data_IF_886079094539
#
_entry.id   IF_886079094539
#
_cell.length_a   1.000
_cell.length_b   1.000
_cell.length_c   1.000
_cell.angle_alpha   90.00
_cell.angle_beta   90.00
_cell.angle_gamma   90.00
#
_symmetry.space_group_name_H-M   'P 1'
#
loop_
_entity.id
_entity.type
_entity.pdbx_description
1 polymer ?
#
# COMPACT_ATOMS: atom_id res chain seq x y z
N UNK A 1 7.00 17.98 -8.99
CA UNK A 1 5.79 17.25 -7.97
C UNK A 1 6.42 17.05 -7.13
N UNK A 2 5.48 17.06 -5.90
CA UNK A 2 5.75 16.53 -4.42
C UNK A 2 5.00 15.24 -4.23
N UNK A 3 5.29 14.06 -4.75
CA UNK A 3 4.65 13.10 -4.26
C UNK A 3 4.10 13.02 -2.97
N UNK A 4 4.85 13.81 -1.89
CA UNK A 4 3.98 13.84 -0.52
C UNK A 4 2.38 14.39 -0.72
N UNK A 5 2.47 14.98 -1.69
CA UNK A 5 1.26 16.03 -1.67
C UNK A 5 0.03 15.35 -2.45
N UNK A 6 0.20 14.12 -2.74
CA UNK A 6 -1.04 13.04 -3.65
C UNK A 6 -0.76 12.07 -2.35
N UNK A 7 0.30 11.73 -1.99
CA UNK A 7 0.36 10.60 -0.64
C UNK A 7 -0.60 10.49 -0.24
N UNK A 8 -1.13 8.75 0.34
CA UNK A 8 -2.32 9.03 1.57
C UNK A 8 -0.81 8.52 2.73
N UNK A 9 -1.60 9.63 3.83
CA UNK A 9 0.06 9.19 4.80
C UNK A 9 -0.43 8.23 5.91
N UNK A 10 0.33 7.48 6.51
CA UNK A 10 0.11 6.52 7.20
C UNK A 10 -1.05 6.73 8.12
N UNK A 11 -1.01 7.75 8.83
CA UNK A 11 -1.69 8.50 9.92
C UNK A 11 -3.77 7.85 9.12
N UNK A 12 -3.53 7.92 7.71
CA UNK A 12 -5.42 7.86 7.16
C UNK A 12 -5.08 6.84 6.92
N UNK A 13 -4.32 5.62 7.22
CA UNK A 13 -4.60 4.40 6.50
C UNK A 13 -4.73 3.72 7.42
N UNK A 14 -5.59 2.08 7.00
CA UNK A 14 -5.73 1.11 7.79
C UNK A 14 -4.60 -0.10 7.64
N UNK A 15 -3.92 0.07 8.65
CA UNK A 15 -2.81 -0.88 8.47
C UNK A 15 -2.40 -2.21 9.42
N UNK A 16 -2.00 -3.28 9.65
CA UNK A 16 -1.78 -4.32 10.70
C UNK A 16 -0.01 -4.79 10.94
N UNK A 17 0.51 -4.39 11.78
CA UNK A 17 1.58 -5.12 12.57
C UNK A 17 1.57 -6.72 12.05
N UNK A 18 2.81 -6.93 11.55
CA UNK A 18 3.38 -8.37 11.29
C UNK A 18 3.56 -9.48 12.18
N UNK A 19 2.66 -9.29 13.75
CA UNK A 19 2.66 -10.15 14.44
C UNK A 19 0.75 -10.60 14.32
N UNK A 20 0.22 -9.68 13.78
CA UNK A 20 -1.26 -9.59 13.88
C UNK A 20 -2.09 -11.33 13.40
N UNK A 21 -3.02 -11.84 13.74
CA UNK A 21 -3.13 -12.89 13.36
C UNK A 21 -4.20 -12.69 12.12
N UNK A 22 -4.23 -13.95 11.30
CA UNK A 22 -4.91 -13.97 9.98
C UNK A 22 -6.71 -13.76 10.62
N UNK A 23 -7.15 -14.42 11.74
CA UNK A 23 -7.92 -14.56 12.53
C UNK A 23 -8.44 -12.94 12.21
N UNK A 24 -7.63 -11.83 13.28
CA UNK A 24 -7.78 -10.39 12.91
C UNK A 24 -7.97 -9.73 12.17
N UNK A 25 -6.75 -10.17 11.31
CA UNK A 25 -7.05 -9.52 10.13
C UNK A 25 -8.24 -9.45 9.27
N UNK A 26 -8.35 -10.83 8.86
CA UNK A 26 -9.77 -10.60 7.81
C UNK A 26 -10.84 -9.89 8.80
N UNK A 27 -11.09 -9.97 10.25
CA UNK A 27 -12.09 -9.12 10.48
C UNK A 27 -11.77 -7.72 10.26
N UNK A 28 -10.38 -6.83 10.44
CA UNK A 28 -10.24 -5.66 9.96
C UNK A 28 -10.38 -5.16 8.58
N UNK A 29 -10.24 -6.18 7.78
CA UNK A 29 -10.38 -6.28 6.15
C UNK A 29 -11.98 -6.49 6.06
N UNK A 30 -12.70 -7.02 6.51
CA UNK A 30 -14.22 -7.00 6.29
C UNK A 30 -14.59 -5.86 6.56
N UNK A 31 -14.27 -5.31 7.57
CA UNK A 31 -15.04 -3.87 8.29
C UNK A 31 -14.25 -2.81 8.38
N UNK A 32 -13.29 -2.88 7.06
CA UNK A 32 -12.95 -1.72 6.52
C UNK A 32 -13.17 -1.34 4.73
N UNK A 33 -13.22 -2.78 4.58
CA UNK A 33 -14.37 -2.67 3.14
C UNK A 33 -12.89 -3.21 2.04
N UNK A 34 -11.51 -2.75 2.49
CA UNK A 34 -10.48 -3.24 1.80
C UNK A 34 -10.18 -4.46 1.35
N UNK A 35 -9.79 -4.34 0.26
CA UNK A 35 -9.16 -5.91 -0.12
C UNK A 35 -7.47 -6.24 0.39
N UNK A 36 -7.06 -5.11 0.64
CA UNK A 36 -5.57 -5.55 0.56
C UNK A 36 -5.27 -3.91 1.68
N UNK A 37 -4.20 -4.47 2.64
CA UNK A 37 -3.71 -3.28 3.80
C UNK A 37 -2.67 -3.85 4.02
N UNK A 38 -1.55 -2.46 4.08
CA UNK A 38 0.04 -2.69 4.41
C UNK A 38 -0.15 -3.28 5.67
N UNK A 39 1.21 -4.45 5.69
CA UNK A 39 1.65 -4.98 6.79
C UNK A 39 2.92 -4.58 7.20
N UNK A 40 2.82 -3.80 8.76
CA UNK A 40 3.81 -3.17 9.09
C UNK A 40 5.05 -4.02 9.97
N UNK A 41 6.05 -3.47 10.68
CA UNK A 41 7.22 -3.95 11.50
C UNK A 41 5.89 -3.37 12.93
N UNK A 42 6.30 -4.41 14.24
CA UNK A 42 5.76 -4.13 15.87
C UNK A 42 5.59 -2.83 15.81
N UNK A 43 7.53 -1.85 15.33
CA UNK A 43 7.47 -0.70 15.07
C UNK A 43 6.62 0.13 14.67
N UNK A 44 5.63 0.00 13.85
CA UNK A 44 4.94 0.62 13.11
C UNK A 44 5.68 1.45 12.15
N UNK A 45 7.14 1.17 11.44
CA UNK A 45 7.99 2.21 10.80
C UNK A 45 8.52 1.42 9.54
N UNK A 46 8.59 0.18 9.81
CA UNK A 46 8.78 -0.72 8.60
C UNK A 46 7.58 -1.16 7.44
N UNK A 47 7.58 -1.08 6.47
CA UNK A 47 6.91 -2.07 5.47
C UNK A 47 7.67 -3.24 5.26
N UNK A 48 6.55 -4.17 5.59
CA UNK A 48 6.66 -5.46 5.33
C UNK A 48 6.40 -6.21 4.33
N UNK A 49 5.00 -5.78 3.92
CA UNK A 49 4.35 -6.03 2.83
C UNK A 49 3.07 -6.04 2.88
N UNK A 50 1.82 -6.37 1.73
CA UNK A 50 0.30 -6.52 1.83
C UNK A 50 -0.26 -7.76 2.53
N UNK A 51 -1.30 -7.38 2.90
CA UNK A 51 -2.38 -8.92 3.17
C UNK A 51 -3.45 -8.73 2.17
N UNK A 52 -3.71 -9.59 1.40
CA UNK A 52 -5.11 -9.55 0.94
C UNK A 52 -6.45 -10.33 1.23
N UNK A 53 -7.55 -9.68 1.49
CA UNK A 53 -8.37 -10.62 1.87
C UNK A 53 -8.50 -11.87 0.83
N UNK A 54 -8.72 -12.11 -0.26
CA UNK A 54 -8.57 -13.10 -0.57
C UNK A 54 -7.55 -14.44 -0.46
N UNK A 55 -6.30 -13.51 -0.60
CA UNK A 55 -5.82 -14.13 -0.13
C UNK A 55 -5.67 -15.35 1.80
N UNK A 56 -6.49 -14.10 2.89
CA UNK A 56 -6.81 -15.25 4.05
C UNK A 56 -7.94 -15.91 4.00
N UNK A 57 -9.00 -15.83 2.64
CA UNK A 57 -9.93 -16.36 2.52
C UNK A 57 -9.69 -18.30 2.00
N UNK A 58 -8.79 -18.09 0.97
CA UNK A 58 -8.31 -19.36 0.25
C UNK A 58 -8.03 -19.70 1.63
N UNK A 59 -7.21 -19.39 2.31
CA UNK A 59 -6.08 -19.97 3.39
C UNK A 59 -7.16 -20.96 4.26
N UNK A 60 -8.38 -19.75 4.67
CA UNK A 60 -9.27 -20.56 5.18
C UNK A 60 -9.95 -21.45 5.01
N UNK A 61 -10.59 -21.64 3.54
CA UNK A 61 -11.12 -22.10 2.67
C UNK A 61 -10.42 -23.58 2.67
N UNK A 62 -9.19 -23.48 2.84
CA UNK A 62 -7.90 -24.51 2.67
C UNK A 62 -7.81 -25.48 3.79
N UNK A 63 -8.51 -24.91 4.95
CA UNK A 63 -8.74 -25.48 6.44
C UNK A 63 -7.31 -25.21 6.74
N UNK A 64 -6.53 -23.73 6.59
CA UNK A 64 -5.69 -23.51 7.49
C UNK A 64 -5.87 -23.08 8.54
N UNK A 65 -5.10 -22.38 9.05
CA UNK A 65 -4.73 -22.19 10.23
C UNK A 65 -5.18 -20.97 10.48
N UNK A 66 -6.11 -19.71 11.01
CA UNK A 66 -5.99 -18.46 11.26
C UNK A 66 -5.49 -17.79 12.22
N UNK A 67 -5.36 -18.55 13.20
CA UNK A 67 -4.25 -17.97 14.00
C UNK A 67 -2.48 -18.11 13.89
N UNK A 68 -2.10 -18.37 13.00
CA UNK A 68 -0.76 -18.03 12.24
C UNK A 68 -1.01 -16.53 12.08
N UNK A 69 0.47 -15.52 12.30
CA UNK A 69 0.37 -14.56 11.87
C UNK A 69 0.61 -14.32 10.45
N UNK A 70 0.22 -13.02 10.47
CA UNK A 70 -0.42 -12.31 8.43
C UNK A 70 1.20 -12.53 7.87
N UNK A 71 2.19 -12.74 8.36
CA UNK A 71 3.42 -12.83 7.22
C UNK A 71 3.81 -14.35 6.82
N UNK A 72 2.46 -15.23 7.27
CA UNK A 72 2.51 -16.45 6.73
C UNK A 72 2.05 -16.46 5.46
N UNK A 73 0.83 -15.07 4.78
CA UNK A 73 0.61 -15.41 3.89
C UNK A 73 0.95 -13.98 3.45
N UNK A 74 1.98 -12.96 3.38
CA UNK A 74 2.81 -12.03 2.95
C UNK A 74 3.60 -12.50 2.16
N UNK A 75 4.18 -12.30 1.02
CA UNK A 75 4.90 -12.09 0.23
C UNK A 75 6.20 -10.96 0.54
N UNK A 76 7.58 -11.74 0.34
CA UNK A 76 8.88 -10.70 0.76
C UNK A 76 8.65 -10.28 -0.73
N UNK A 77 8.59 -9.93 -1.54
CA UNK A 77 8.49 -9.16 -3.05
C UNK A 77 7.91 -8.09 -2.17
N UNK A 78 8.19 -6.78 -2.39
CA UNK A 78 7.76 -6.11 -1.71
C UNK A 78 8.37 -4.47 -2.93
N UNK A 79 7.60 -4.35 -3.83
CA UNK A 79 7.51 -3.30 -4.40
C UNK A 79 7.06 -1.78 -3.65
N UNK A 80 8.05 -1.21 -3.87
CA UNK A 80 7.89 -0.01 -3.31
C UNK A 80 8.18 1.09 -3.94
N UNK A 81 8.04 2.49 -3.49
CA UNK A 81 8.90 3.71 -4.09
C UNK A 81 8.83 4.75 -2.90
N UNK A 82 9.92 5.83 -3.27
CA UNK A 82 10.81 6.64 -2.37
C UNK A 82 9.56 8.05 -2.45
N UNK A 83 9.82 8.82 -1.80
CA UNK A 83 9.22 10.01 -1.78
C UNK A 83 9.87 10.59 -3.20
N UNK A 84 10.90 10.58 -3.54
CA UNK A 84 12.05 11.27 -4.61
C UNK A 84 12.43 10.62 -5.73
N UNK A 85 11.05 9.29 -5.56
CA UNK A 85 11.04 8.38 -7.04
C UNK A 85 10.61 9.15 -8.17
N UNK A 86 11.25 8.45 -8.92
CA UNK A 86 10.53 9.37 -10.79
C UNK A 86 9.37 9.09 -11.18
N UNK A 87 8.71 9.59 -11.53
CA UNK A 87 7.42 9.47 -12.62
C UNK A 87 7.21 8.19 -13.39
N UNK A 88 8.06 7.70 -13.73
CA UNK A 88 8.31 7.03 -14.30
C UNK A 88 8.65 5.62 -13.54
N UNK A 89 8.93 5.63 -12.85
CA UNK A 89 9.48 4.44 -11.72
C UNK A 89 7.79 4.25 -11.00
N UNK A 90 6.87 4.91 -10.53
CA UNK A 90 6.34 5.16 -10.13
C UNK A 90 4.76 4.16 -11.07
N UNK A 91 4.67 5.18 -12.09
CA UNK A 91 3.93 4.71 -12.73
C UNK A 91 4.11 2.77 -13.54
N UNK A 92 5.05 2.88 -13.48
CA UNK A 92 5.91 1.00 -13.94
C UNK A 92 5.50 -0.20 -12.51
N UNK A 93 5.64 0.73 -11.82
CA UNK A 93 5.55 -0.66 -10.29
C UNK A 93 4.22 -0.48 -9.83
N UNK A 94 3.04 0.78 -10.15
CA UNK A 94 1.92 0.38 -9.62
C UNK A 94 0.84 -0.27 -10.64
N UNK A 95 1.73 -0.43 -11.68
CA UNK A 95 0.69 -0.80 -12.98
C UNK A 95 -0.13 -2.27 -12.24
N UNK A 96 -0.25 -3.25 -11.47
CA UNK A 96 -1.13 -4.34 -11.34
C UNK A 96 -1.15 -4.23 -10.08
N UNK A 97 -0.99 -3.51 -9.19
CA UNK A 97 -1.42 -2.95 -7.98
C UNK A 97 -2.68 -2.55 -7.20
N UNK A 98 -3.16 -2.89 -6.07
CA UNK A 98 -4.11 -2.31 -5.70
C UNK A 98 -3.44 -0.66 -5.63
N UNK A 99 -2.23 -0.37 -4.75
CA UNK A 99 -1.59 0.92 -4.42
C UNK A 99 -0.20 0.12 -4.62
N UNK A 100 0.97 1.82 -4.62
CA UNK A 100 2.01 1.37 -3.74
C UNK A 100 2.40 2.21 -2.79
N UNK A 101 3.23 1.30 -2.44
CA UNK A 101 3.88 2.11 -0.50
C UNK A 101 5.29 3.18 -1.29
N UNK A 102 4.70 3.47 -0.55
CA UNK A 102 5.82 4.53 -0.39
C UNK A 102 6.88 4.80 1.00
N UNK A 103 8.39 4.99 0.60
CA UNK A 103 8.76 4.70 1.85
C UNK A 103 9.75 6.80 2.32
N UNK A 104 9.71 7.00 2.95
CA UNK A 104 11.09 8.01 3.18
C UNK A 104 12.67 7.85 3.24
N UNK A 105 13.24 8.95 3.17
CA UNK A 105 14.38 9.00 3.17
C UNK A 105 15.27 7.95 4.06
N UNK A 106 14.36 7.84 4.96
CA UNK A 106 15.39 7.05 5.74
C UNK A 106 14.52 5.21 5.86
N UNK A 107 14.03 5.12 4.58
CA UNK A 107 13.56 3.94 4.08
C UNK A 107 12.20 3.68 5.16
N UNK A 108 11.24 4.14 5.88
CA UNK A 108 10.59 3.88 6.87
C UNK A 108 9.04 4.46 6.30
N UNK A 109 8.41 3.38 6.66
CA UNK A 109 6.48 3.41 5.98
C UNK A 109 6.09 4.97 5.98
N UNK A 110 5.74 5.38 4.93
CA UNK A 110 5.51 7.25 4.50
C UNK A 110 3.74 7.06 4.37
N UNK A 111 3.54 6.34 3.54
CA UNK A 111 1.89 6.56 3.41
C UNK A 111 1.77 5.23 2.02
N UNK A 112 0.89 5.43 1.00
CA UNK A 112 0.59 4.89 -0.11
C UNK A 112 0.48 5.65 -1.08
N UNK A 113 0.69 5.22 -2.22
CA UNK A 113 -0.31 6.25 -3.54
C UNK A 113 -1.38 5.03 -4.29
N UNK A 114 -2.19 5.76 -4.51
CA UNK A 114 -3.52 4.55 -5.11
C UNK A 114 -3.55 5.35 -7.10
N UNK A 115 -4.19 4.55 -7.57
CA UNK A 115 -4.73 4.89 -8.84
C UNK A 115 -5.10 6.73 -8.93
N UNK A 116 -5.93 7.07 -8.21
CA UNK A 116 -6.85 7.53 -7.66
C UNK A 116 -5.35 8.98 -7.87
N UNK A 117 -4.40 8.65 -7.14
CA UNK A 117 -3.30 9.60 -6.74
C UNK A 117 -2.44 9.57 -7.85
N UNK A 118 -2.32 9.01 -8.71
CA UNK A 118 -1.80 8.83 -10.20
C UNK A 118 -2.64 9.92 -10.98
N UNK A 119 -4.10 9.93 -10.95
CA UNK A 119 -4.64 10.20 -11.81
C UNK A 119 -4.90 11.75 -11.24
N UNK A 120 -4.37 12.02 -10.29
CA UNK A 120 -4.29 13.68 -9.57
C UNK A 120 -3.02 14.14 -10.46
N UNK A 121 -1.84 13.89 -10.16
CA UNK A 121 -0.74 13.73 -10.70
C UNK A 121 -0.36 14.28 -11.95
N UNK A 122 -1.37 13.16 -13.11
CA UNK A 122 -1.43 13.60 -14.58
C UNK A 122 -2.26 14.94 -14.47
N UNK A 123 -3.65 14.72 -14.15
CA UNK A 123 -4.61 15.69 -14.24
C UNK A 123 -3.61 17.16 -13.90
N UNK A 124 -2.83 17.33 -12.61
CA UNK A 124 -1.90 18.43 -12.61
C UNK A 124 -0.78 18.72 -13.71
N UNK A 125 -0.21 17.70 -14.16
CA UNK A 125 0.79 18.30 -15.40
C UNK A 125 -0.09 18.11 -16.32
N UNK A 126 -0.70 17.70 -17.15
CA UNK A 126 -1.84 18.22 -17.94
C UNK A 126 -1.81 20.22 -18.13
N UNK A 127 -2.81 19.99 -16.79
CA UNK A 127 -3.18 21.87 -16.66
C UNK A 127 -2.03 22.39 -16.96
N UNK A 128 -0.99 22.27 -16.41
CA UNK A 128 0.01 23.17 -16.15
C UNK A 128 0.46 23.29 -18.05
N UNK A 129 0.35 22.26 -18.38
CA UNK A 129 0.62 22.51 -19.93
C UNK A 129 -0.34 23.19 -20.91
N UNK A 130 -1.41 22.50 -20.39
CA UNK A 130 -2.72 23.37 -21.02
C UNK A 130 -2.77 24.95 -21.02
N UNK A 131 -2.55 25.27 -19.47
CA UNK A 131 -1.95 26.73 -19.03
C UNK A 131 -0.86 27.64 -19.83
N UNK A 132 -0.03 26.62 -20.66
CA UNK A 132 1.01 27.03 -20.94
C UNK A 132 0.68 27.36 -22.62
N UNK A 133 -0.34 26.79 -23.47
CA UNK A 133 -0.69 27.33 -24.70
C UNK A 133 -2.09 27.74 -24.66
N UNK A 134 -2.60 28.15 -23.68
CA UNK A 134 -3.84 28.65 -23.44
C UNK A 134 -3.41 30.45 -23.25
#
# INVERSE_FOLDING_TARGET
>A
MLIESVCIPKRQLTTVNESCTLEDAITILEKSGFRCIPVLDESGRIFRGNIYKMHIYRHKANGGDMSLPVTHLIKNSTKFIHLNSSFFKIFFTIKELPYIAVLDNDNMFYGILTHSSLLTILSQSWNVKAGRFA
#
